data_IF_770355730494
#
_entry.id   IF_770355730494
#
_cell.length_a   1.000
_cell.length_b   1.000
_cell.length_c   1.000
_cell.angle_alpha   90.00
_cell.angle_beta   90.00
_cell.angle_gamma   90.00
#
_symmetry.space_group_name_H-M   'P 1'
#
loop_
_entity.id
_entity.type
_entity.pdbx_description
1 polymer ?
#
# COMPACT_ATOMS: atom_id res chain seq x y z
N UNK A 1 -9.79 4.13 -7.87
CA UNK A 1 -8.65 3.73 -8.17
C UNK A 1 -7.76 2.95 -7.61
N UNK A 2 -7.27 1.87 -7.84
CA UNK A 2 -6.17 0.83 -7.13
C UNK A 2 -4.86 1.38 -7.88
N UNK A 3 -4.07 1.47 -6.53
CA UNK A 3 -3.03 1.50 -6.67
C UNK A 3 -2.03 0.46 -6.54
N UNK A 4 -0.83 0.47 -7.44
CA UNK A 4 -0.17 -0.87 -7.03
C UNK A 4 1.18 -0.17 -7.13
N UNK A 5 2.24 -0.10 -6.08
CA UNK A 5 3.27 0.64 -6.87
C UNK A 5 4.79 -0.49 -6.88
N UNK A 6 4.64 -1.74 -6.57
CA UNK A 6 5.53 -2.75 -6.59
C UNK A 6 4.34 -4.73 -6.69
N UNK A 7 4.76 -5.17 -7.26
CA UNK A 7 4.29 -6.71 -7.72
C UNK A 7 4.69 -7.72 -8.38
N UNK A 8 5.04 -8.51 -6.74
CA UNK A 8 6.32 -9.82 -7.54
C UNK A 8 5.52 -10.67 -8.11
N UNK A 9 3.85 -10.47 -8.40
CA UNK A 9 3.34 -11.79 -9.43
C UNK A 9 3.80 -11.40 -10.52
N UNK A 10 4.32 -11.37 -11.69
CA UNK A 10 4.62 -11.47 -13.36
C UNK A 10 3.30 -11.42 -14.27
N UNK A 11 2.76 -12.28 -13.19
CA UNK A 11 1.06 -12.63 -14.77
C UNK A 11 0.76 -11.51 -14.53
N UNK A 12 0.23 -10.42 -13.17
CA UNK A 12 -0.74 -9.13 -12.98
C UNK A 12 -0.78 -8.14 -14.30
N UNK A 13 0.64 -8.01 -14.77
CA UNK A 13 0.37 -6.76 -16.24
C UNK A 13 0.06 -7.32 -17.18
N UNK A 14 0.09 -8.84 -17.43
CA UNK A 14 -0.11 -9.46 -19.00
C UNK A 14 -1.80 -9.13 -18.52
N UNK A 15 -2.74 -9.96 -17.54
CA UNK A 15 -3.66 -10.02 -17.25
C UNK A 15 -4.50 -8.87 -17.28
N UNK A 16 -3.70 -7.43 -16.54
CA UNK A 16 -4.45 -6.19 -16.55
C UNK A 16 -4.60 -5.57 -18.11
N UNK A 17 -3.38 -5.90 -18.98
CA UNK A 17 -3.30 -5.37 -20.28
C UNK A 17 -4.59 -6.43 -21.30
N UNK A 18 -4.68 -7.44 -20.81
CA UNK A 18 -5.91 -8.44 -21.45
C UNK A 18 -7.62 -7.99 -21.42
N UNK A 19 -7.74 -7.63 -20.03
CA UNK A 19 -9.23 -7.09 -19.65
C UNK A 19 -9.25 -5.85 -19.60
N UNK A 20 -8.28 -4.56 -19.44
CA UNK A 20 -8.20 -3.10 -19.82
C UNK A 20 -8.79 -2.90 -20.99
N UNK A 21 -9.58 -1.76 -21.12
CA UNK A 21 -10.53 -1.05 -22.36
C UNK A 21 -9.11 -0.12 -22.88
N UNK A 22 -8.26 0.23 -21.84
CA UNK A 22 -7.23 0.99 -22.73
C UNK A 22 -6.21 1.23 -21.57
N UNK A 23 -5.36 1.44 -21.53
CA UNK A 23 -3.46 2.00 -20.99
C UNK A 23 -3.05 3.24 -21.28
N UNK A 24 -2.40 3.50 -20.68
CA UNK A 24 -1.66 4.72 -20.38
C UNK A 24 -0.26 4.68 -19.53
N UNK A 25 0.52 5.19 -20.54
CA UNK A 25 1.63 5.85 -19.48
C UNK A 25 1.56 7.02 -18.59
N UNK A 26 1.63 6.92 -17.14
CA UNK A 26 1.92 7.82 -16.52
C UNK A 26 3.07 8.18 -15.36
N UNK A 27 3.67 8.99 -15.59
CA UNK A 27 5.23 8.47 -15.16
C UNK A 27 5.68 7.69 -14.88
N UNK A 28 6.14 7.38 -14.13
CA UNK A 28 7.06 6.07 -13.62
C UNK A 28 5.74 5.23 -13.80
N UNK A 29 4.73 5.24 -14.03
CA UNK A 29 3.80 3.83 -13.66
C UNK A 29 2.84 3.85 -14.97
N UNK A 30 2.17 2.87 -15.26
CA UNK A 30 1.03 2.32 -16.22
C UNK A 30 -0.34 2.35 -15.33
N UNK A 31 -0.86 3.31 -16.00
CA UNK A 31 -2.70 3.46 -15.88
C UNK A 31 -3.18 2.34 -16.68
N UNK A 32 -3.92 1.57 -15.79
CA UNK A 32 -5.40 0.83 -16.87
C UNK A 32 -6.78 0.94 -16.57
N UNK A 33 -7.40 0.97 -17.44
CA UNK A 33 -8.84 1.10 -17.38
C UNK A 33 -9.27 0.30 -17.29
N UNK A 34 -10.25 -0.55 -16.70
CA UNK A 34 -11.23 -1.66 -15.78
C UNK A 34 -12.71 -0.92 -16.30
N UNK A 35 -13.63 -1.89 -16.43
CA UNK A 35 -14.89 -1.39 -16.39
C UNK A 35 -15.29 -0.70 -15.65
N UNK A 36 -15.27 -1.38 -14.05
CA UNK A 36 -14.89 -0.56 -12.79
C UNK A 36 -14.39 -0.16 -12.01
N UNK A 37 -13.04 -0.12 -12.58
CA UNK A 37 -11.73 0.24 -11.74
C UNK A 37 -10.43 1.07 -13.16
N UNK A 38 -10.17 1.93 -12.37
CA UNK A 38 -8.52 2.46 -12.52
C UNK A 38 -7.40 1.76 -12.06
N UNK A 39 -6.44 1.01 -12.55
CA UNK A 39 -5.38 -0.04 -11.70
C UNK A 39 -4.02 1.43 -12.26
N UNK A 40 -3.28 1.95 -11.35
CA UNK A 40 -1.99 2.61 -11.87
C UNK A 40 -0.95 1.18 -10.80
N UNK A 41 -0.01 0.53 -12.14
CA UNK A 41 0.77 -0.07 -11.90
C UNK A 41 2.18 0.64 -11.84
N UNK A 42 2.96 0.46 -10.95
CA UNK A 42 4.43 0.92 -10.70
C UNK A 42 4.66 2.50 -10.08
N UNK A 43 5.48 3.07 -9.94
CA UNK A 43 5.83 4.03 -9.10
C UNK A 43 5.74 3.83 -8.04
N UNK A 44 7.00 2.88 -7.82
CA UNK A 44 7.62 2.10 -6.29
C UNK A 44 8.30 3.88 -5.72
N UNK A 45 7.94 3.53 -4.37
CA UNK A 45 8.07 5.23 -3.75
C UNK A 45 7.39 5.98 -3.88
N UNK A 46 7.25 6.82 -2.51
CA UNK A 46 6.22 8.06 -2.54
C UNK A 46 6.16 8.80 -3.23
N UNK A 47 7.82 9.59 -3.71
CA UNK A 47 7.78 10.34 -5.14
C UNK A 47 7.50 9.97 -6.34
N UNK A 48 7.95 8.60 -6.40
CA UNK A 48 7.22 8.30 -7.77
C UNK A 48 6.17 7.76 -7.95
N UNK A 49 5.45 7.24 -6.92
CA UNK A 49 3.79 7.22 -6.62
C UNK A 49 3.24 8.59 -6.98
N UNK A 50 3.34 9.23 -6.07
CA UNK A 50 2.81 10.65 -6.01
C UNK A 50 2.81 11.67 -7.18
N UNK A 51 3.76 11.41 -8.16
CA UNK A 51 4.15 11.95 -9.26
C UNK A 51 2.94 11.32 -10.40
N UNK A 52 2.61 9.79 -10.55
CA UNK A 52 1.93 9.51 -11.32
C UNK A 52 -0.03 9.74 -10.81
N UNK A 53 0.10 10.10 -9.03
CA UNK A 53 -1.37 10.13 -8.84
C UNK A 53 -1.64 11.86 -9.15
N UNK A 54 -0.74 12.44 -9.44
CA UNK A 54 -0.73 14.08 -9.92
C UNK A 54 -0.93 14.00 -11.33
N UNK A 55 -0.99 13.28 -12.13
CA UNK A 55 -1.46 13.16 -13.39
C UNK A 55 -2.52 12.54 -13.11
N UNK A 56 -2.85 11.41 -12.70
CA UNK A 56 -4.23 10.54 -12.68
C UNK A 56 -5.17 11.76 -11.91
N UNK A 57 -4.97 12.88 -11.09
CA UNK A 57 -5.91 13.57 -10.24
C UNK A 57 -6.53 14.04 -11.06
N UNK A 58 -5.85 14.50 -12.56
CA UNK A 58 -6.84 15.49 -13.82
C UNK A 58 -7.38 14.74 -13.98
N UNK A 59 -7.67 13.51 -14.20
CA UNK A 59 -8.74 12.69 -14.85
C UNK A 59 -10.04 12.44 -14.01
N UNK A 60 -10.38 13.06 -12.82
CA UNK A 60 -11.09 12.90 -11.56
C UNK A 60 -11.18 11.89 -10.75
N UNK A 61 -9.82 11.71 -10.37
CA UNK A 61 -9.33 10.83 -9.26
C UNK A 61 -10.52 11.14 -7.85
N UNK A 62 -11.12 10.44 -7.02
CA UNK A 62 -11.71 10.52 -6.42
C UNK A 62 -11.58 9.50 -4.78
N UNK A 63 -10.39 9.01 -5.15
CA UNK A 63 -10.56 7.35 -4.31
C UNK A 63 -9.25 6.81 -4.56
N UNK A 64 -8.31 6.28 -3.40
CA UNK A 64 -7.05 5.94 -3.65
C UNK A 64 -7.00 4.55 -2.94
N UNK A 65 -7.09 3.40 -3.40
CA UNK A 65 -7.04 1.91 -2.40
C UNK A 65 -5.50 1.77 -3.13
N UNK A 66 -4.47 1.90 -2.23
CA UNK A 66 -3.21 1.33 -2.37
C UNK A 66 -3.29 -0.40 -1.87
N UNK A 67 -2.47 -1.23 -2.87
CA UNK A 67 -2.64 -2.43 -2.38
C UNK A 67 -1.93 -3.01 -2.99
N UNK A 68 -0.35 -2.99 -1.63
CA UNK A 68 1.19 -3.13 -1.86
C UNK A 68 1.51 -4.35 -0.73
N UNK A 69 2.82 -4.62 -0.54
CA UNK A 69 3.35 -5.47 0.41
C UNK A 69 3.94 -4.51 1.04
N UNK A 70 4.36 -5.64 2.41
CA UNK A 70 5.36 -4.44 3.35
C UNK A 70 6.19 -5.44 4.17
N UNK A 71 7.11 -4.94 5.09
CA UNK A 71 8.13 -5.48 6.41
C UNK A 71 7.65 -5.52 7.19
N UNK A 72 7.42 -6.84 7.73
CA UNK A 72 6.78 -6.86 9.19
C UNK A 72 8.32 -6.24 10.23
N UNK A 73 7.56 -5.38 11.49
CA UNK A 73 8.37 -4.96 12.13
C UNK A 73 8.37 -5.95 13.85
N UNK A 74 7.33 -6.78 13.81
CA UNK A 74 6.24 -7.56 14.83
C UNK A 74 6.29 -8.51 14.54
N UNK A 75 6.71 -9.70 15.74
CA UNK A 75 6.21 -10.92 15.67
C UNK A 75 5.01 -11.86 15.93
N UNK A 76 3.80 -10.64 15.75
CA UNK A 76 2.77 -10.70 15.54
C UNK A 76 2.28 -10.50 13.99
N UNK A 77 3.05 -10.52 12.99
CA UNK A 77 2.88 -10.11 11.69
C UNK A 77 3.90 -10.77 10.66
N UNK A 78 3.51 -12.20 10.10
CA UNK A 78 4.45 -12.77 9.34
C UNK A 78 4.46 -12.67 7.92
N UNK A 79 5.05 -13.35 7.42
CA UNK A 79 4.93 -13.65 5.57
C UNK A 79 3.30 -14.19 5.64
N UNK A 80 3.10 -13.79 4.46
CA UNK A 80 1.35 -13.62 4.41
C UNK A 80 0.61 -13.29 4.64
N UNK A 81 0.83 -12.72 5.63
CA UNK A 81 -0.31 -12.34 6.22
C UNK A 81 -0.65 -11.00 5.65
N UNK A 82 -2.04 -10.79 6.05
CA UNK A 82 -2.63 -9.60 5.61
C UNK A 82 -2.57 -8.02 6.50
N UNK A 83 -2.15 -6.99 6.23
CA UNK A 83 -2.12 -6.20 7.25
C UNK A 83 -3.29 -4.42 6.62
N UNK A 84 -3.66 -4.33 7.67
CA UNK A 84 -5.00 -2.76 6.92
C UNK A 84 -4.63 -1.78 8.53
N UNK A 85 -3.70 -0.85 7.67
CA UNK A 85 -3.26 0.21 8.25
C UNK A 85 -4.26 1.23 9.15
N UNK A 86 -4.41 1.45 10.27
CA UNK A 86 -5.27 2.27 10.92
C UNK A 86 -4.30 4.04 10.82
N UNK A 87 -3.32 3.64 10.76
CA UNK A 87 -2.27 5.16 10.91
C UNK A 87 -1.00 5.14 9.95
N UNK A 88 -0.19 5.73 9.41
CA UNK A 88 0.73 5.44 9.03
C UNK A 88 1.94 7.24 9.50
N UNK A 89 3.31 6.61 10.04
CA UNK A 89 4.03 7.17 10.30
C UNK A 89 4.62 7.81 9.33
N UNK A 90 4.63 9.20 8.63
CA UNK A 90 5.59 9.53 7.42
C UNK A 90 7.27 9.93 8.00
N UNK A 91 8.50 8.96 6.97
CA UNK A 91 9.60 8.91 7.77
C UNK A 91 10.57 9.16 6.41
N UNK A 92 9.45 9.43 5.38
CA UNK A 92 9.57 9.40 3.91
C UNK A 92 9.69 10.64 3.93
N UNK A 93 10.58 11.55 2.40
CA UNK A 93 10.33 13.04 1.92
C UNK A 93 9.37 13.81 1.75
N UNK A 94 8.40 13.03 1.27
CA UNK A 94 7.29 13.81 0.52
C UNK A 94 6.31 14.34 0.89
N UNK A 95 5.52 13.22 1.90
CA UNK A 95 4.29 13.80 2.78
C UNK A 95 4.11 14.97 2.78
N UNK A 96 5.18 15.62 4.07
CA UNK A 96 5.02 17.28 3.96
C UNK A 96 4.73 18.06 3.01
N UNK A 97 5.21 17.94 2.31
CA UNK A 97 4.93 18.88 0.40
C UNK A 97 3.14 19.01 0.57
N UNK A 98 2.36 18.05 0.79
CA UNK A 98 1.08 18.27 0.69
C UNK A 98 0.34 18.35 2.11
N UNK A 99 0.31 18.27 3.06
CA UNK A 99 -0.16 18.02 4.16
C UNK A 99 0.11 18.09 5.35
N UNK A 100 -0.07 18.38 6.72
CA UNK A 100 0.37 18.66 7.92
C UNK A 100 0.15 17.61 8.11
N UNK A 101 1.40 16.23 9.19
CA UNK A 101 1.10 15.34 10.03
C UNK A 101 0.37 15.61 11.17
N UNK A 102 -0.33 14.75 11.26
CA UNK A 102 -0.78 14.69 13.03
C UNK A 102 -0.11 13.70 13.68
N UNK A 103 0.90 14.78 14.68
CA UNK A 103 2.30 13.93 15.70
C UNK A 103 2.99 13.07 14.63
N UNK A 104 3.23 13.83 13.63
CA UNK A 104 4.22 12.11 12.30
C UNK A 104 3.08 11.66 11.97
N UNK A 105 1.53 11.32 12.25
CA UNK A 105 1.02 10.55 11.42
C UNK A 105 -0.41 10.53 10.26
N UNK A 106 -0.17 10.08 9.69
CA UNK A 106 -1.36 10.42 8.68
C UNK A 106 -2.25 9.30 8.47
N UNK A 107 -4.19 9.37 8.45
CA UNK A 107 -4.84 8.37 8.37
C UNK A 107 -5.28 8.37 7.14
N UNK A 108 -6.00 6.93 7.42
CA UNK A 108 -6.64 7.08 6.31
C UNK A 108 -8.11 7.28 6.33
N UNK A 109 -8.92 7.10 5.07
CA UNK A 109 -10.27 7.92 5.35
C UNK A 109 -11.40 6.67 6.24
N UNK A 110 -12.05 6.51 6.94
CA UNK A 110 -12.73 5.99 8.00
C UNK A 110 -13.95 5.26 6.76
N UNK A 111 -14.42 6.12 6.29
CA UNK A 111 -15.38 5.06 5.00
C UNK A 111 -14.56 3.76 4.05
N UNK A 112 -13.50 4.17 3.77
CA UNK A 112 -12.93 3.29 2.87
C UNK A 112 -12.32 2.08 3.88
N UNK A 113 -11.68 2.55 5.03
CA UNK A 113 -12.05 1.25 6.06
C UNK A 113 -12.64 0.38 6.63
N UNK A 114 -13.31 1.32 7.29
CA UNK A 114 -15.14 -0.25 6.94
C UNK A 114 -15.82 -0.71 5.56
N UNK A 115 -15.04 0.05 4.29
CA UNK A 115 -15.82 -0.88 3.80
C UNK A 115 -14.65 -2.18 3.15
N UNK A 116 -13.30 -1.57 3.56
CA UNK A 116 -12.27 -3.05 3.77
C UNK A 116 -12.72 -3.96 4.51
N UNK A 117 -13.02 -3.26 5.72
CA UNK A 117 -13.55 -4.61 7.17
C UNK A 117 -14.62 -5.38 6.70
N UNK A 118 -15.54 -4.70 5.84
CA UNK A 118 -17.01 -5.38 5.71
C UNK A 118 -16.57 -6.48 4.12
N UNK A 119 -15.70 -6.10 3.38
CA UNK A 119 -14.84 -6.95 2.20
C UNK A 119 -14.02 -7.86 3.16
N UNK A 120 -13.20 -8.12 3.48
CA UNK A 120 -12.77 -8.94 4.53
C UNK A 120 -13.46 -9.95 5.41
N UNK A 121 -14.07 -9.42 6.31
CA UNK A 121 -15.50 -10.09 6.53
C UNK A 121 -16.25 -10.83 5.90
N UNK A 122 -16.86 -10.33 4.82
CA UNK A 122 -17.70 -11.34 3.92
C UNK A 122 -17.45 -12.04 3.55
N UNK A 123 -16.26 -12.17 3.06
CA UNK A 123 -15.32 -13.70 2.54
C UNK A 123 -14.35 -14.36 3.49
N UNK A 124 -14.16 -14.05 4.84
CA UNK A 124 -14.04 -14.94 5.62
C UNK A 124 -12.66 -14.95 5.69
N UNK A 125 -12.11 -13.72 5.28
CA UNK A 125 -10.57 -13.51 5.34
C UNK A 125 -9.90 -12.50 6.85
N UNK A 126 -8.89 -13.03 7.18
CA UNK A 126 -8.28 -13.05 8.25
C UNK A 126 -7.18 -11.76 7.99
N UNK A 127 -6.78 -10.42 8.70
CA UNK A 127 -6.19 -9.71 8.85
C UNK A 127 -5.70 -9.06 10.49
N UNK A 128 -4.33 -8.54 10.09
CA UNK A 128 -4.08 -7.89 11.26
C UNK A 128 -4.25 -6.02 11.33
N UNK A 129 -4.62 -5.27 12.19
CA UNK A 129 -4.60 -3.80 12.39
C UNK A 129 -3.51 -3.57 12.65
N UNK A 130 -3.02 -2.38 12.50
CA UNK A 130 -1.91 -1.80 13.24
C UNK A 130 -1.43 -0.49 12.63
N UNK A 131 -0.33 0.14 13.20
CA UNK A 131 0.57 1.17 12.34
C UNK A 131 1.74 0.84 11.79
N UNK A 132 1.82 1.73 10.59
CA UNK A 132 2.62 1.31 9.46
C UNK A 132 3.67 2.35 9.23
N UNK A 133 4.84 2.56 8.94
CA UNK A 133 5.43 3.23 8.87
C UNK A 133 5.97 3.27 7.32
N UNK A 134 5.93 4.37 6.61
CA UNK A 134 6.76 4.83 5.16
C UNK A 134 7.97 5.22 5.42
N UNK A 135 9.25 4.57 4.61
CA UNK A 135 10.53 5.64 4.78
C UNK A 135 10.85 5.17 3.35
N UNK A 136 11.73 6.11 3.16
CA UNK A 136 12.45 6.32 1.41
C UNK A 136 14.05 5.40 1.43
N UNK A 137 14.23 4.84 2.58
CA UNK A 137 15.26 4.23 2.41
C UNK A 137 15.67 2.93 3.02
N UNK A 138 15.22 1.85 2.25
CA UNK A 138 14.92 0.42 2.92
C UNK A 138 16.26 -0.34 3.49
N UNK A 139 17.39 -0.03 3.05
CA UNK A 139 18.52 -0.32 3.35
C UNK A 139 19.30 0.38 4.84
N UNK A 140 18.27 1.21 5.27
CA UNK A 140 18.79 2.07 6.67
C UNK A 140 17.38 1.47 7.86
N UNK A 141 17.09 0.30 7.60
CA UNK A 141 16.14 -0.21 8.48
C UNK A 141 16.75 -1.40 9.81
N UNK A 142 17.53 -0.34 10.57
CA UNK A 142 18.72 -1.28 11.14
C UNK A 142 17.54 -1.53 12.34
N UNK A 143 18.10 -2.50 13.66
CA UNK A 143 17.84 -2.79 14.67
C UNK A 143 17.80 -1.74 15.56
N UNK A 144 18.47 -0.79 15.38
CA UNK A 144 18.70 0.52 16.12
C UNK A 144 17.13 1.59 15.95
N UNK A 145 16.84 1.85 14.26
CA UNK A 145 15.68 2.15 13.84
C UNK A 145 14.45 1.49 14.12
N UNK A 146 14.57 0.11 14.02
CA UNK A 146 13.29 -0.50 14.80
C UNK A 146 13.26 -0.26 16.60
N UNK A 147 13.78 -0.44 16.92
CA UNK A 147 14.10 0.02 18.73
C UNK A 147 12.97 1.52 18.70
N UNK A 148 13.53 2.11 17.96
CA UNK A 148 13.20 3.82 17.86
C UNK A 148 11.81 3.79 17.52
N UNK A 149 11.02 2.69 17.04
CA UNK A 149 9.78 2.71 16.86
C UNK A 149 8.75 2.08 17.50
N UNK A 150 9.31 1.29 18.59
CA UNK A 150 8.63 0.12 19.01
C UNK A 150 7.40 1.34 20.16
N UNK A 151 8.04 2.21 20.78
CA UNK A 151 6.80 2.96 21.71
C UNK A 151 5.70 3.56 20.64
N UNK A 152 5.42 3.73 19.67
CA UNK A 152 4.98 4.11 18.71
C UNK A 152 4.21 3.12 18.16
N UNK A 153 4.25 1.71 18.68
CA UNK A 153 3.79 0.61 18.29
C UNK A 153 3.49 0.12 16.46
N UNK A 154 4.57 0.77 15.99
CA UNK A 154 4.63 0.41 14.53
C UNK A 154 5.06 -1.00 14.03
N UNK A 155 3.92 -1.59 13.31
CA UNK A 155 3.79 -3.37 13.27
C UNK A 155 4.98 -3.57 12.14
N UNK A 156 4.45 -2.59 10.50
CA UNK A 156 5.40 -2.89 9.50
C UNK A 156 5.43 -1.53 8.67
N UNK A 157 6.56 -1.99 7.91
CA UNK A 157 7.19 -0.55 7.60
C UNK A 157 7.06 -0.68 5.68
N UNK A 158 6.29 0.49 4.65
CA UNK A 158 6.55 0.38 3.50
C UNK A 158 7.45 1.66 3.23
N UNK A 159 6.83 2.26 1.68
CA UNK A 159 7.54 2.81 1.04
C UNK A 159 6.61 4.36 0.80
N UNK A 160 5.27 3.99 0.56
CA UNK A 160 4.50 5.00 0.00
C UNK A 160 3.20 5.41 1.16
N UNK A 161 2.71 4.45 1.66
CA UNK A 161 1.10 4.78 2.31
C UNK A 161 1.37 6.10 3.15
N UNK A 162 2.15 6.59 3.91
CA UNK A 162 1.86 7.69 4.43
C UNK A 162 1.79 9.61 3.04
N UNK A 163 2.50 9.33 1.96
CA UNK A 163 2.41 9.90 0.91
C UNK A 163 1.16 9.85 0.13
N UNK A 164 0.59 8.80 0.43
CA UNK A 164 -0.83 8.39 -0.61
C UNK A 164 -2.07 8.91 0.57
N UNK A 165 -1.51 9.24 1.14
CA UNK A 165 -2.68 9.25 2.55
C UNK A 165 -2.91 11.23 2.93
N UNK A 166 -0.71 11.69 2.77
CA UNK A 166 -1.11 12.90 2.91
C UNK A 166 -1.68 13.89 1.17
N UNK A 167 -1.36 12.71 0.42
CA UNK A 167 -1.70 12.92 -0.82
C UNK A 167 -3.33 13.49 -1.09
N UNK A 168 -4.21 12.23 -0.32
CA UNK A 168 -5.46 12.43 -0.50
C UNK A 168 -6.14 13.52 0.54
N UNK A 169 -5.35 13.42 1.68
CA UNK A 169 -5.84 15.07 2.40
C UNK A 169 -5.78 15.84 1.64
N UNK A 170 -4.50 16.36 1.04
CA UNK A 170 -4.58 18.04 0.61
C UNK A 170 -5.44 18.48 -0.29
N UNK A 171 -5.79 17.29 -1.31
CA UNK A 171 -6.51 16.97 -2.67
C UNK A 171 -8.32 16.61 -1.93
N UNK A 172 -8.48 16.49 -0.86
CA UNK A 172 -9.80 16.38 0.13
C UNK A 172 -10.20 14.30 -0.94
N UNK A 173 -9.66 13.82 -0.97
CA UNK A 173 -9.74 12.50 -1.50
C UNK A 173 -9.79 11.49 -0.43
N UNK A 174 -10.57 10.34 -0.81
CA UNK A 174 -10.76 8.93 0.20
C UNK A 174 -9.54 8.21 0.01
N UNK A 175 -9.12 8.20 0.97
CA UNK A 175 -7.80 7.07 0.26
C UNK A 175 -7.49 5.88 2.28
N UNK A 176 -7.23 4.70 1.45
CA UNK A 176 -6.76 3.37 2.58
C UNK A 176 -5.90 2.52 1.66
N UNK A 177 -5.41 1.94 2.32
CA UNK A 177 -4.07 1.05 2.41
C UNK A 177 -4.55 -0.74 2.83
N UNK A 178 -4.30 -1.77 2.02
CA UNK A 178 -4.38 -2.66 2.18
C UNK A 178 -2.82 -3.57 2.02
N UNK A 179 -2.05 -4.34 2.84
CA UNK A 179 -0.94 -4.92 2.44
C UNK A 179 -0.86 -6.30 2.99
N UNK A 180 0.20 -7.06 2.13
CA UNK A 180 0.36 -8.39 2.22
C UNK A 180 1.68 -8.06 2.69
N UNK A 181 2.68 -8.92 4.12
CA UNK A 181 3.62 -8.94 4.43
C UNK A 181 4.78 -10.08 3.97
N UNK A 182 5.41 -9.09 2.65
CA UNK A 182 6.73 -9.49 1.87
C UNK A 182 7.57 -9.88 3.00
N UNK A 183 7.97 -9.36 3.89
CA UNK A 183 9.55 -9.56 4.42
C UNK A 183 9.02 -9.55 5.81
N UNK A 184 10.12 -10.00 6.67
CA UNK A 184 10.20 -9.82 8.04
C UNK A 184 11.61 -9.66 8.71
N UNK A 185 11.67 -8.33 9.54
CA UNK A 185 12.71 -7.54 9.64
C UNK A 185 12.68 -7.54 11.20
N UNK A 186 11.99 -7.98 11.99
CA UNK A 186 11.65 -7.87 13.70
C UNK A 186 13.05 -8.56 14.41
N UNK A 187 13.58 -9.89 14.06
CA UNK A 187 14.43 -10.49 14.53
C UNK A 187 15.67 -10.07 14.41
N UNK A 188 16.17 -8.42 13.92
CA UNK A 188 16.91 -8.44 13.21
C UNK A 188 18.10 -9.00 12.24
N UNK A 189 17.07 -10.13 11.31
CA UNK A 189 17.59 -10.47 10.16
C UNK A 189 16.74 -10.23 9.24
N UNK A 190 17.63 -9.86 7.81
CA UNK A 190 15.85 -9.70 7.00
C UNK A 190 15.52 -11.33 6.71
N UNK A 191 14.19 -11.58 6.45
CA UNK A 191 14.04 -12.66 5.54
C UNK A 191 13.08 -12.40 4.82
N UNK A 192 13.63 -12.02 3.20
CA UNK A 192 12.65 -12.35 1.93
C UNK A 192 11.78 -13.16 2.04
N UNK A 193 10.40 -12.96 1.63
CA UNK A 193 9.21 -13.54 0.63
C UNK A 193 8.72 -13.32 -0.01
N UNK A 194 9.25 -11.83 -0.82
CA UNK A 194 8.23 -11.82 -1.46
C UNK A 194 7.68 -12.75 -3.00
N UNK A 195 8.91 -13.26 -3.42
CA UNK A 195 8.54 -13.88 -4.35
C UNK A 195 7.78 -15.70 -3.13
N UNK A 196 7.80 -15.58 -2.14
CA UNK A 196 7.54 -17.22 -1.84
C UNK A 196 5.75 -17.63 -2.29
N UNK A 197 5.58 -18.49 -2.15
CA UNK A 197 3.88 -19.17 -2.69
C UNK A 197 2.95 -18.72 -1.61
N UNK A 198 3.13 -18.06 -0.19
CA UNK A 198 2.80 -17.69 0.92
C UNK A 198 2.00 -15.84 0.15
N UNK A 199 2.95 -15.32 0.21
CA UNK A 199 2.72 -13.91 -0.54
C UNK A 199 1.63 -13.81 -2.02
N UNK A 200 2.13 -14.68 -3.02
CA UNK A 200 1.35 -15.14 -4.44
C UNK A 200 0.19 -15.89 -3.71
N UNK A 201 -0.39 -16.77 -2.80
CA UNK A 201 -1.60 -16.91 -2.63
C UNK A 201 -2.56 -15.85 -2.03
N UNK A 202 -1.90 -15.28 -1.01
CA UNK A 202 -2.48 -13.67 -0.52
C UNK A 202 -2.61 -12.92 -1.37
N UNK A 203 -1.96 -12.56 -2.45
CA UNK A 203 -2.19 -11.91 -3.78
C UNK A 203 -3.57 -11.97 -4.16
N UNK A 204 -3.54 -13.31 -4.78
CA UNK A 204 -4.72 -13.87 -5.25
C UNK A 204 -5.89 -13.83 -4.73
N UNK A 205 -5.70 -14.10 -3.46
CA UNK A 205 -6.76 -14.40 -2.82
C UNK A 205 -7.57 -12.65 -2.31
N UNK A 206 -6.73 -12.01 -1.49
CA UNK A 206 -7.17 -10.94 -0.75
C UNK A 206 -7.44 -9.56 -2.14
N UNK A 207 -6.21 -9.28 -3.03
CA UNK A 207 -5.97 -8.40 -3.97
C UNK A 207 -6.97 -8.62 -5.14
N UNK A 208 -6.90 -9.61 -6.20
CA UNK A 208 -7.76 -9.82 -6.84
C UNK A 208 -8.81 -9.52 -6.97
N UNK A 209 -9.57 -10.00 -5.97
CA UNK A 209 -11.09 -9.66 -5.93
C UNK A 209 -10.95 -8.47 -5.91
N UNK A 210 -10.41 -7.19 -5.22
CA UNK A 210 -10.70 -5.90 -5.22
C UNK A 210 -10.36 -5.60 -6.98
N UNK A 211 -9.15 -6.01 -7.70
CA UNK A 211 -8.84 -5.81 -9.14
C UNK A 211 -9.98 -5.78 -10.01
N UNK A 212 -10.38 -7.27 -10.01
CA UNK A 212 -11.05 -7.46 -10.97
C UNK A 212 -12.86 -7.75 -10.32
N UNK A 213 -12.99 -8.01 -9.13
CA UNK A 213 -14.36 -8.21 -9.31
C UNK A 213 -14.82 -6.95 -8.52
N UNK A 214 -14.61 -5.91 -8.36
CA UNK A 214 -15.12 -4.72 -7.63
C UNK A 214 -16.10 -3.89 -8.61
#
# INVERSE_FOLDING_TARGET
>A
MIYFPFFPDSELPGRLSREASAGLTVGPGRLFLLDRAAVLLGGLGAPAGIMALEKIRQLGLREILLLSYCGSLSPELVIGQVFLPVKALSQEGTSRHYSRARNGFYFPSPGVIKELRQFLSRNNLTWTEGAIVSTDAPYRETVSWMKSLKWKKIMAVDMEISAVLSFAAFYRLRAAGLFIVSDELFSGRWKNGSHGQEVLAATAQYFYPLIFNS
#
